data_IF_705009942235
#
_entry.id   IF_705009942235
#
_cell.length_a   1.000
_cell.length_b   1.000
_cell.length_c   1.000
_cell.angle_alpha   90.00
_cell.angle_beta   90.00
_cell.angle_gamma   90.00
#
_symmetry.space_group_name_H-M   'P 1'
#
loop_
_entity.id
_entity.type
_entity.pdbx_description
1 polymer ?
#
# COMPACT_ATOMS: atom_id res chain seq x y z
N UNK A 1 -25.38 -7.10 7.03
CA UNK A 1 -24.74 -5.86 6.71
C UNK A 1 -23.38 -6.15 6.95
N UNK A 2 -22.47 -6.90 6.26
CA UNK A 2 -21.18 -7.03 6.15
C UNK A 2 -20.19 -6.50 4.94
N UNK A 3 -20.89 -5.97 4.55
CA UNK A 3 -19.90 -5.61 3.01
C UNK A 3 -19.61 -3.63 2.94
N UNK A 4 -20.29 -3.20 3.49
CA UNK A 4 -19.95 -2.23 3.72
C UNK A 4 -18.83 -1.75 4.57
N UNK A 5 -18.73 -2.29 5.73
CA UNK A 5 -17.17 -2.02 6.41
C UNK A 5 -16.35 -3.00 5.89
N UNK A 6 -16.43 -3.81 5.32
CA UNK A 6 -15.28 -4.53 4.58
C UNK A 6 -14.75 -3.87 3.60
N UNK A 7 -15.32 -3.30 2.96
CA UNK A 7 -15.23 -2.46 1.54
C UNK A 7 -14.31 -1.24 2.36
N UNK A 8 -15.04 -0.28 3.12
CA UNK A 8 -13.85 0.11 4.44
C UNK A 8 -12.75 0.26 4.48
N UNK A 9 -12.61 -1.04 4.92
CA UNK A 9 -11.47 -1.47 5.17
C UNK A 9 -10.26 -1.41 4.04
N UNK A 10 -11.12 -1.99 3.61
CA UNK A 10 -10.07 -2.64 2.31
C UNK A 10 -9.41 -1.28 1.96
N UNK A 11 -10.77 -0.07 1.53
CA UNK A 11 -9.77 1.19 1.01
C UNK A 11 -8.99 1.72 1.59
N UNK A 12 -8.88 1.72 3.22
CA UNK A 12 -8.66 2.03 4.05
C UNK A 12 -6.74 1.57 4.07
N UNK A 13 -7.08 -0.05 3.79
CA UNK A 13 -5.59 -0.50 3.61
C UNK A 13 -5.26 -0.39 2.77
N UNK A 14 -5.82 0.34 1.01
CA UNK A 14 -5.27 0.41 0.10
C UNK A 14 -4.09 1.39 0.38
N UNK A 15 -5.31 2.45 1.15
CA UNK A 15 -4.51 4.38 0.92
C UNK A 15 -3.45 3.92 1.65
N UNK A 16 -3.55 3.45 2.52
CA UNK A 16 -1.75 3.23 3.59
C UNK A 16 -0.95 2.55 2.78
N UNK A 17 -1.36 1.17 1.82
CA UNK A 17 0.19 0.94 1.19
C UNK A 17 0.65 2.10 -0.04
N UNK A 18 -0.68 2.95 -0.80
CA UNK A 18 -0.39 3.78 -1.50
C UNK A 18 0.65 5.22 -0.40
N UNK A 19 0.15 5.57 0.63
CA UNK A 19 0.79 6.18 1.43
C UNK A 19 2.66 5.74 1.62
N UNK A 20 2.22 4.35 1.85
CA UNK A 20 4.18 3.83 2.27
C UNK A 20 4.54 3.95 0.82
N UNK A 21 4.22 4.07 -0.19
CA UNK A 21 4.96 3.79 -1.56
C UNK A 21 5.73 5.37 -1.65
N UNK A 22 4.44 6.29 -1.65
CA UNK A 22 4.46 7.44 -2.34
C UNK A 22 6.00 8.53 -1.30
N UNK A 23 5.17 8.05 0.02
CA UNK A 23 6.83 8.73 0.21
C UNK A 23 8.00 7.92 1.03
N UNK A 24 7.98 6.92 0.18
CA UNK A 24 9.37 6.27 -0.81
C UNK A 24 10.18 6.57 -1.45
N UNK A 25 8.93 6.93 -2.83
CA UNK A 25 9.35 7.98 -3.58
C UNK A 25 9.82 8.88 -3.60
N UNK A 26 8.95 10.16 -2.30
CA UNK A 26 9.53 11.39 -2.56
C UNK A 26 10.22 11.47 -1.61
N UNK A 27 11.38 10.25 -0.71
CA UNK A 27 12.49 10.23 -0.24
C UNK A 27 13.82 9.79 -1.38
N UNK A 28 13.41 9.40 -2.59
CA UNK A 28 14.34 9.07 -3.47
C UNK A 28 14.54 7.70 -3.41
N UNK A 29 13.84 6.74 -2.49
CA UNK A 29 14.28 5.58 -2.26
C UNK A 29 14.21 4.56 -3.97
N UNK A 30 15.01 3.29 -4.01
CA UNK A 30 15.26 2.76 -5.10
C UNK A 30 14.04 2.01 -5.38
N UNK A 31 14.09 2.13 -6.79
CA UNK A 31 13.28 0.58 -7.34
C UNK A 31 13.21 -0.60 -6.49
N UNK A 32 14.19 -0.85 -6.31
CA UNK A 32 13.98 -2.10 -5.11
C UNK A 32 13.57 -2.24 -4.23
N UNK A 33 14.06 -1.06 -3.44
CA UNK A 33 13.53 -1.08 -1.88
C UNK A 33 11.87 -0.62 -2.15
N UNK A 34 11.42 -0.02 -3.24
CA UNK A 34 9.85 0.22 -3.33
C UNK A 34 8.97 -0.93 -3.53
N UNK A 35 10.12 -2.34 -4.28
CA UNK A 35 9.14 -3.50 -4.95
C UNK A 35 9.25 -4.45 -3.61
N UNK A 36 10.65 -4.07 -2.35
CA UNK A 36 10.69 -4.69 -1.33
C UNK A 36 9.10 -4.53 -0.61
N UNK A 37 9.10 -3.02 -0.67
CA UNK A 37 7.70 -2.65 0.40
C UNK A 37 6.57 -2.89 -0.38
N UNK A 38 6.18 -2.69 -1.41
CA UNK A 38 5.56 -3.62 -1.94
C UNK A 38 4.86 -4.90 -1.93
N UNK A 39 6.08 -5.98 -1.56
CA UNK A 39 5.62 -7.33 -1.59
C UNK A 39 5.14 -7.16 -0.12
N UNK A 40 5.83 -5.78 1.05
CA UNK A 40 5.69 -6.36 2.32
C UNK A 40 3.78 -6.03 2.58
N UNK A 41 3.64 -4.66 1.56
CA UNK A 41 2.58 -4.28 1.87
C UNK A 41 1.21 -5.53 1.30
N UNK A 42 1.60 -5.95 0.72
CA UNK A 42 1.13 -7.30 -0.29
C UNK A 42 0.41 -8.09 1.10
N UNK A 43 1.58 -8.58 1.90
CA UNK A 43 2.07 -9.47 2.43
C UNK A 43 0.57 -9.19 3.82
N UNK A 44 1.35 -7.76 4.39
CA UNK A 44 0.67 -7.12 5.67
C UNK A 44 -0.73 -6.25 5.66
N UNK A 45 -0.96 -5.82 4.58
CA UNK A 45 -2.19 -4.83 3.85
C UNK A 45 -3.37 -5.47 3.01
N UNK A 46 -2.66 -7.02 2.07
CA UNK A 46 -3.49 -6.93 1.05
C UNK A 46 -3.21 -5.97 -0.24
N UNK A 47 -2.52 -5.42 -0.30
CA UNK A 47 -2.35 -4.49 -1.26
C UNK A 47 -0.88 -3.96 -1.32
N UNK A 48 -0.31 -3.85 -2.55
CA UNK A 48 1.14 -3.78 -2.86
C UNK A 48 1.29 -1.99 -2.72
N UNK A 49 0.44 -1.54 -3.00
CA UNK A 49 0.35 -0.25 -2.88
C UNK A 49 0.62 0.87 -4.61
N UNK A 50 0.28 1.68 -5.02
CA UNK A 50 0.81 2.35 -6.09
C UNK A 50 1.77 3.31 -5.91
N UNK A 51 2.65 3.53 -7.31
CA UNK A 51 3.35 4.68 -7.27
C UNK A 51 3.42 5.69 -8.06
N UNK A 52 1.75 5.56 -8.72
CA UNK A 52 1.15 7.21 -9.11
C UNK A 52 0.91 7.90 -8.26
#
# INVERSE_FOLDING_TARGET
MGDEHDKEMDAKRKKIANNVIRKMVDSGASSSDIKQQQKTNKETLGHEGDIE
#
